data_IF_617775386492
#
_entry.id   IF_617775386492
#
_cell.length_a   1.000
_cell.length_b   1.000
_cell.length_c   1.000
_cell.angle_alpha   90.00
_cell.angle_beta   90.00
_cell.angle_gamma   90.00
#
_symmetry.space_group_name_H-M   'P 1'
#
loop_
_entity.id
_entity.type
_entity.pdbx_description
1 polymer ?
#
# COMPACT_ATOMS: atom_id res chain seq x y z
N UNK A 1 -43.81 -52.06 11.40
CA UNK A 1 -42.65 -52.37 10.56
C UNK A 1 -41.25 -51.54 11.03
N UNK A 2 -40.06 -52.18 11.71
CA UNK A 2 -39.17 -51.43 11.43
C UNK A 2 -38.51 -51.19 10.71
N UNK A 3 -38.18 -49.71 10.64
CA UNK A 3 -37.79 -48.79 9.61
C UNK A 3 -36.24 -49.02 9.99
N UNK A 4 -34.75 -49.69 9.00
CA UNK A 4 -33.82 -50.47 9.23
C UNK A 4 -32.85 -48.52 9.28
N UNK A 5 -31.66 -48.25 10.32
CA UNK A 5 -31.11 -47.09 10.52
C UNK A 5 -29.69 -47.19 10.36
N UNK A 6 -29.68 -48.14 8.73
CA UNK A 6 -28.40 -48.20 8.28
C UNK A 6 -28.36 -47.52 6.25
N UNK A 7 -29.39 -46.49 6.02
CA UNK A 7 -29.72 -45.60 4.89
C UNK A 7 -29.45 -44.56 4.45
N UNK A 8 -28.04 -44.25 4.72
CA UNK A 8 -27.64 -42.60 4.42
C UNK A 8 -27.89 -41.66 3.44
N UNK A 9 -28.43 -42.55 2.36
CA UNK A 9 -29.20 -41.37 1.23
C UNK A 9 -27.79 -40.97 0.14
N UNK A 10 -26.72 -41.39 0.85
CA UNK A 10 -26.01 -41.42 -0.83
C UNK A 10 -25.91 -42.53 -1.61
N UNK A 11 -26.34 -42.80 -2.54
CA UNK A 11 -26.22 -43.75 -3.64
C UNK A 11 -25.39 -43.63 -4.73
N UNK A 12 -23.65 -44.08 -3.46
CA UNK A 12 -22.33 -44.53 -4.57
C UNK A 12 -23.12 -45.61 -5.35
N UNK A 13 -22.56 -45.21 -6.53
CA UNK A 13 -22.47 -46.55 -7.55
C UNK A 13 -21.07 -47.39 -7.13
N UNK A 14 -20.82 -48.06 -6.78
CA UNK A 14 -20.02 -49.18 -6.30
C UNK A 14 -20.01 -50.24 -7.04
N UNK A 15 -19.14 -51.20 -8.55
CA UNK A 15 -19.97 -52.52 -8.58
C UNK A 15 -18.50 -52.94 -8.38
N UNK A 16 -19.49 -54.36 -8.26
CA UNK A 16 -18.64 -55.60 -8.10
C UNK A 16 -16.91 -55.53 -8.79
N UNK A 17 -16.93 -54.48 -9.70
CA UNK A 17 -15.51 -54.83 -10.57
C UNK A 17 -14.58 -53.31 -10.48
N UNK A 18 -15.31 -52.84 -9.17
CA UNK A 18 -14.12 -51.62 -9.21
C UNK A 18 -13.02 -51.52 -8.42
N UNK A 19 -12.04 -51.85 -8.84
CA UNK A 19 -10.39 -51.97 -8.83
C UNK A 19 -9.83 -51.04 -7.45
N UNK A 20 -10.13 -52.11 -6.17
CA UNK A 20 -9.48 -51.41 -5.24
C UNK A 20 -7.98 -50.44 -4.97
N UNK A 21 -8.13 -49.00 -5.30
CA UNK A 21 -6.74 -48.97 -5.14
C UNK A 21 -6.20 -48.78 -3.74
N UNK A 22 -5.52 -49.27 -3.23
CA UNK A 22 -4.72 -49.30 -2.25
C UNK A 22 -4.00 -47.92 -1.99
N UNK A 23 -4.48 -47.58 -1.04
CA UNK A 23 -4.13 -46.11 -0.08
C UNK A 23 -2.75 -46.71 0.59
N UNK A 24 -1.65 -46.01 0.07
CA UNK A 24 -0.37 -45.95 0.71
C UNK A 24 -0.51 -45.10 2.15
N UNK A 25 -0.77 -45.94 2.50
CA UNK A 25 -0.60 -44.98 4.41
C UNK A 25 0.34 -45.10 4.50
N UNK A 26 1.97 -45.59 4.25
CA UNK A 26 2.76 -44.96 4.50
C UNK A 26 3.57 -43.56 4.00
N UNK A 27 3.35 -43.44 2.46
CA UNK A 27 3.32 -42.23 1.69
C UNK A 27 2.74 -41.11 2.04
N UNK A 28 1.43 -41.60 2.78
CA UNK A 28 0.45 -40.50 3.55
C UNK A 28 0.58 -40.13 4.74
N UNK A 29 1.31 -41.16 5.71
CA UNK A 29 2.13 -41.16 6.81
C UNK A 29 3.35 -40.13 6.89
N UNK A 30 3.94 -40.53 5.64
CA UNK A 30 5.52 -39.61 5.56
C UNK A 30 4.74 -38.23 4.91
N UNK A 31 3.56 -37.82 3.87
CA UNK A 31 3.11 -36.35 3.80
C UNK A 31 2.67 -35.99 4.90
N UNK A 32 2.01 -36.50 6.23
CA UNK A 32 1.00 -36.03 7.11
C UNK A 32 2.32 -35.63 8.13
N UNK A 33 4.03 -36.23 8.16
CA UNK A 33 4.60 -36.49 9.06
C UNK A 33 5.95 -35.16 8.40
N UNK A 34 5.60 -35.08 6.76
CA UNK A 34 6.58 -33.73 6.41
C UNK A 34 5.73 -32.52 6.71
N UNK A 35 4.06 -32.59 6.77
CA UNK A 35 3.60 -31.89 6.67
C UNK A 35 3.52 -31.08 8.08
N UNK A 36 3.45 -31.72 8.93
CA UNK A 36 3.76 -31.97 10.53
C UNK A 36 5.07 -32.01 10.90
N UNK A 37 6.22 -31.02 10.04
CA UNK A 37 7.38 -31.31 9.88
C UNK A 37 7.44 -29.66 10.19
N UNK A 38 7.19 -29.08 11.50
CA UNK A 38 7.33 -28.17 12.48
C UNK A 38 8.83 -28.53 12.27
N UNK A 39 9.87 -27.80 12.29
CA UNK A 39 10.95 -27.65 12.65
C UNK A 39 10.88 -27.91 14.55
N UNK A 40 11.48 -28.42 15.06
CA UNK A 40 11.73 -28.66 16.16
C UNK A 40 11.87 -27.75 17.36
N UNK A 41 10.74 -27.33 17.43
CA UNK A 41 10.09 -25.88 18.20
C UNK A 41 10.64 -26.59 19.62
N UNK A 42 11.90 -25.51 20.73
CA UNK A 42 12.44 -25.76 21.18
C UNK A 42 11.52 -26.13 22.52
N UNK A 43 11.71 -26.66 23.22
CA UNK A 43 11.23 -27.29 24.57
C UNK A 43 11.43 -25.35 25.75
N UNK A 44 11.04 -24.97 25.25
CA UNK A 44 10.29 -23.90 26.07
C UNK A 44 9.00 -23.23 26.43
N UNK A 45 9.52 -22.87 27.79
CA UNK A 45 7.90 -21.80 27.91
C UNK A 45 7.76 -20.67 26.90
N UNK A 46 6.41 -20.32 26.98
CA UNK A 46 5.58 -19.28 25.96
C UNK A 46 6.36 -17.68 25.54
N UNK A 47 7.28 -17.78 27.37
CA UNK A 47 8.12 -16.57 27.19
C UNK A 47 9.23 -16.77 26.50
N UNK A 48 10.11 -17.71 26.87
CA UNK A 48 11.60 -18.14 26.26
C UNK A 48 11.52 -18.31 24.81
N UNK A 49 10.32 -18.92 24.28
CA UNK A 49 10.49 -19.26 22.70
C UNK A 49 10.00 -17.64 22.08
N UNK A 50 8.90 -16.49 22.67
CA UNK A 50 8.91 -15.82 22.10
C UNK A 50 10.17 -15.01 22.25
N UNK A 51 10.87 -14.85 23.05
CA UNK A 51 12.32 -13.78 23.60
C UNK A 51 13.52 -14.77 22.47
N UNK A 52 13.40 -15.91 22.26
CA UNK A 52 14.33 -16.93 21.54
C UNK A 52 14.35 -16.09 19.69
N UNK A 53 12.91 -16.26 19.73
CA UNK A 53 12.25 -15.95 18.34
C UNK A 53 12.51 -14.40 17.71
N UNK A 54 12.44 -13.37 19.31
CA UNK A 54 13.12 -12.28 18.90
C UNK A 54 14.10 -11.97 18.80
N UNK A 55 15.51 -12.50 19.21
CA UNK A 55 16.82 -12.91 19.16
C UNK A 55 16.83 -13.16 17.66
N UNK A 56 16.37 -14.06 17.13
CA UNK A 56 16.51 -13.92 15.72
C UNK A 56 16.18 -12.95 14.75
N UNK A 57 15.12 -12.39 14.76
CA UNK A 57 14.52 -11.04 14.17
C UNK A 57 14.59 -9.51 14.21
N UNK A 58 15.29 -9.55 15.48
CA UNK A 58 15.73 -8.21 16.31
C UNK A 58 16.49 -8.02 15.61
N UNK A 59 16.62 -6.47 14.33
CA UNK A 59 17.71 -5.72 13.84
C UNK A 59 18.65 -4.83 15.48
N UNK A 60 19.82 -4.97 15.53
CA UNK A 60 20.63 -4.41 16.72
C UNK A 60 20.43 -2.72 16.94
N UNK A 61 20.17 -1.96 18.22
CA UNK A 61 20.56 -0.75 18.54
C UNK A 61 21.66 -0.32 19.10
N UNK A 62 22.28 0.21 18.24
CA UNK A 62 23.81 0.77 19.32
C UNK A 62 24.82 -0.87 19.85
N UNK A 63 24.55 -1.40 19.24
CA UNK A 63 25.46 -2.74 19.10
C UNK A 63 24.82 -3.49 20.15
N UNK A 64 23.50 -3.43 20.50
CA UNK A 64 22.96 -4.27 21.97
C UNK A 64 21.87 -5.58 21.28
N UNK A 65 21.78 -6.55 21.66
CA UNK A 65 20.95 -7.33 21.37
C UNK A 65 19.56 -7.17 22.72
N UNK A 66 18.57 -7.93 22.00
CA UNK A 66 17.59 -7.61 22.85
C UNK A 66 17.61 -7.95 24.52
N UNK A 67 18.28 -8.65 24.49
CA UNK A 67 18.67 -9.63 26.44
C UNK A 67 19.54 -8.12 26.71
N UNK A 68 20.04 -7.60 26.35
CA UNK A 68 20.93 -6.36 26.87
C UNK A 68 20.40 -5.14 26.48
N UNK A 69 19.34 -5.12 25.80
CA UNK A 69 18.39 -4.24 25.57
C UNK A 69 17.45 -4.33 27.16
N UNK A 70 16.62 -5.50 27.62
CA UNK A 70 15.77 -6.09 28.63
C UNK A 70 15.92 -5.22 29.68
N UNK A 71 17.69 -6.14 30.03
CA UNK A 71 18.52 -5.67 30.88
C UNK A 71 19.03 -4.26 31.37
N UNK A 72 18.91 -3.57 30.15
CA UNK A 72 19.18 -1.78 30.77
C UNK A 72 17.99 -1.44 30.81
N UNK A 73 16.89 -1.76 30.16
CA UNK A 73 14.95 -1.12 30.67
C UNK A 73 15.06 -1.67 32.03
N UNK A 74 15.63 -2.40 32.63
CA UNK A 74 15.08 -3.24 33.31
C UNK A 74 16.01 -2.13 34.94
N UNK A 75 17.11 -1.75 34.57
CA UNK A 75 17.99 -1.13 35.39
C UNK A 75 17.17 0.55 35.35
N UNK A 76 16.93 0.80 34.55
CA UNK A 76 16.07 2.56 34.60
C UNK A 76 15.24 2.16 34.80
N UNK A 77 14.40 1.24 35.04
CA UNK A 77 12.64 1.23 34.90
C UNK A 77 12.53 1.34 37.09
N UNK A 78 13.89 -0.11 37.66
CA UNK A 78 13.66 0.06 39.06
C UNK A 78 14.64 1.53 39.86
N UNK A 79 15.68 2.19 38.87
CA UNK A 79 15.54 3.68 39.69
C UNK A 79 14.36 4.54 39.17
N UNK A 80 13.63 4.33 38.47
CA UNK A 80 12.63 4.91 38.66
C UNK A 80 11.51 4.92 39.77
N UNK A 81 11.41 3.75 39.88
CA UNK A 81 10.58 2.84 41.16
C UNK A 81 11.18 3.85 42.32
N UNK A 82 12.67 3.07 42.62
CA UNK A 82 13.08 3.65 43.72
C UNK A 82 13.12 5.52 43.93
N UNK A 83 13.32 6.16 42.74
CA UNK A 83 12.92 7.65 43.19
C UNK A 83 11.55 8.09 43.47
N UNK A 84 10.72 7.57 42.71
CA UNK A 84 9.48 8.00 43.16
C UNK A 84 8.82 7.02 44.43
N UNK A 85 9.22 6.03 45.22
CA UNK A 85 9.12 5.65 46.42
C UNK A 85 7.84 4.62 45.84
N UNK A 86 7.77 3.76 44.60
CA UNK A 86 6.64 2.75 44.50
C UNK A 86 7.05 1.46 44.72
N UNK A 87 6.30 0.94 45.67
CA UNK A 87 6.74 -0.14 46.22
C UNK A 87 6.08 -1.30 45.13
N UNK A 88 6.83 -1.64 44.05
CA UNK A 88 6.97 -2.33 42.84
C UNK A 88 8.28 -3.56 42.50
N UNK A 89 7.36 -4.77 41.86
CA UNK A 89 8.79 -5.71 41.59
C UNK A 89 8.69 -5.96 40.05
N UNK A 90 9.64 -6.02 39.30
CA UNK A 90 10.03 -6.25 37.86
C UNK A 90 10.42 -7.70 38.09
N UNK A 91 9.27 -8.60 37.48
CA UNK A 91 9.00 -9.85 37.43
C UNK A 91 10.17 -10.55 36.27
N UNK A 92 10.12 -9.88 35.09
CA UNK A 92 10.74 -10.16 34.25
C UNK A 92 10.49 -8.80 33.01
N UNK A 93 11.47 -8.96 32.24
CA UNK A 93 11.18 -7.87 30.79
C UNK A 93 11.09 -8.18 29.03
N UNK A 94 10.43 -7.95 28.37
CA UNK A 94 10.80 -8.23 27.16
C UNK A 94 10.06 -7.69 26.04
N UNK A 95 11.46 -7.57 25.28
CA UNK A 95 10.87 -5.85 24.54
C UNK A 95 9.76 -7.64 23.23
N UNK A 96 8.65 -6.04 22.80
CA UNK A 96 7.81 -6.52 21.56
C UNK A 96 7.33 -5.05 21.38
N UNK A 97 6.60 -4.82 20.37
CA UNK A 97 6.49 -3.98 19.14
C UNK A 97 6.90 -4.49 17.79
N UNK A 98 6.81 -3.77 16.96
CA UNK A 98 7.29 -3.49 15.34
C UNK A 98 8.86 -4.13 16.03
N UNK A 99 9.87 -3.80 16.48
CA UNK A 99 11.01 -4.19 16.37
C UNK A 99 11.47 -5.83 16.55
N UNK A 100 10.40 -6.25 17.34
CA UNK A 100 10.99 -7.50 18.24
C UNK A 100 10.63 -8.65 17.07
N UNK A 101 10.08 -8.42 15.53
CA UNK A 101 9.82 -9.21 14.50
C UNK A 101 10.66 -9.03 12.86
N UNK A 102 11.54 -7.62 13.37
CA UNK A 102 11.83 -7.01 12.03
C UNK A 102 10.73 -5.87 11.13
N UNK A 103 9.86 -6.02 12.02
CA UNK A 103 8.47 -4.87 11.13
C UNK A 103 8.75 -3.88 11.16
N UNK A 104 10.42 -3.06 11.88
CA UNK A 104 10.15 -1.58 11.93
C UNK A 104 10.30 -0.65 11.20
N UNK A 105 9.53 0.36 11.15
CA UNK A 105 10.18 1.59 9.74
C UNK A 105 11.01 2.96 10.64
N UNK A 106 11.30 3.35 9.53
CA UNK A 106 12.31 4.57 10.30
C UNK A 106 11.37 5.69 11.19
N UNK A 107 12.15 5.47 12.25
CA UNK A 107 11.59 6.56 13.30
C UNK A 107 10.75 5.49 13.95
N UNK A 108 10.50 4.31 14.12
CA UNK A 108 10.35 3.20 15.42
C UNK A 108 10.49 3.03 16.34
N UNK A 109 9.56 3.12 17.17
CA UNK A 109 9.92 2.99 19.43
C UNK A 109 10.62 2.00 19.06
N UNK A 110 10.91 1.50 20.25
CA UNK A 110 11.18 0.38 20.81
C UNK A 110 9.94 -0.11 22.34
N UNK A 111 9.25 -0.85 21.89
CA UNK A 111 8.58 -1.15 22.99
C UNK A 111 9.23 -2.11 23.68
N UNK A 112 8.38 -2.16 25.31
CA UNK A 112 9.15 -2.98 26.72
C UNK A 112 8.18 -3.35 27.38
N UNK A 113 8.10 -4.98 27.80
CA UNK A 113 7.03 -4.97 28.39
C UNK A 113 7.65 -6.00 29.73
N UNK A 114 7.17 -5.34 31.23
CA UNK A 114 6.99 -5.98 32.22
C UNK A 114 7.25 -5.53 33.73
N UNK A 115 6.41 -5.24 34.44
CA UNK A 115 6.14 -4.79 36.08
C UNK A 115 4.91 -5.34 36.47
N UNK A 116 5.56 -6.18 37.91
CA UNK A 116 4.46 -6.99 38.98
C UNK A 116 4.30 -5.98 39.77
N UNK A 117 2.68 -4.88 39.94
CA UNK A 117 3.18 -4.28 40.83
C UNK A 117 1.58 -4.31 41.64
N UNK A 118 1.48 -4.09 42.45
CA UNK A 118 -0.23 -3.29 42.70
C UNK A 118 -0.58 -2.38 42.98
N UNK A 119 0.29 -1.35 41.86
CA UNK A 119 0.05 0.14 42.11
C UNK A 119 -0.58 0.10 40.56
N UNK A 120 -1.35 1.35 40.00
CA UNK A 120 -2.24 1.20 38.89
C UNK A 120 -1.52 1.30 37.49
N UNK A 121 -1.08 0.66 36.30
CA UNK A 121 -0.71 0.57 35.01
C UNK A 121 -0.72 1.67 34.40
N UNK A 122 -1.88 2.64 34.64
CA UNK A 122 -1.70 3.87 34.09
C UNK A 122 -0.92 4.99 35.00
N UNK A 123 -0.89 4.81 36.50
CA UNK A 123 0.34 5.69 36.97
C UNK A 123 1.91 5.75 36.75
N UNK A 124 2.18 4.18 36.28
CA UNK A 124 2.98 3.68 35.89
C UNK A 124 3.52 3.78 34.27
N UNK A 125 3.05 4.25 33.51
CA UNK A 125 3.06 4.46 32.25
C UNK A 125 3.96 5.71 32.20
N UNK A 126 2.79 6.70 32.95
CA UNK A 126 3.29 8.03 32.97
C UNK A 126 4.64 8.28 34.08
N UNK A 127 4.63 7.65 34.74
CA UNK A 127 6.36 7.35 35.58
C UNK A 127 7.67 7.23 34.83
N UNK A 128 7.24 6.30 33.99
CA UNK A 128 8.19 5.60 33.21
C UNK A 128 8.61 6.54 31.93
N UNK A 129 7.16 7.00 31.55
CA UNK A 129 7.66 7.78 30.15
C UNK A 129 7.36 9.08 30.03
N UNK A 130 7.57 9.72 31.55
CA UNK A 130 7.44 11.15 31.36
C UNK A 130 9.06 11.84 31.18
N UNK A 131 9.81 11.07 31.11
CA UNK A 131 11.00 11.56 30.82
C UNK A 131 11.36 10.46 29.68
N UNK A 132 11.76 11.07 28.37
CA UNK A 132 12.22 10.34 27.50
C UNK A 132 13.41 9.24 27.63
N UNK A 133 13.45 7.99 27.76
CA UNK A 133 14.54 7.35 27.24
C UNK A 133 14.77 6.56 26.34
N UNK A 134 16.16 7.01 26.10
CA UNK A 134 16.65 6.68 24.90
C UNK A 134 17.84 5.71 24.43
N UNK A 135 17.49 4.72 24.04
CA UNK A 135 18.59 3.54 23.60
C UNK A 135 19.10 3.36 22.01
N UNK A 136 20.32 4.25 22.25
CA UNK A 136 20.72 4.30 20.89
C UNK A 136 20.26 5.66 19.82
N UNK A 137 19.38 6.43 20.37
CA UNK A 137 19.23 7.54 19.63
C UNK A 137 17.53 6.78 19.15
N UNK A 138 17.22 5.92 19.20
CA UNK A 138 15.61 5.38 19.59
C UNK A 138 14.98 5.57 20.56
N UNK A 139 13.67 6.26 21.00
CA UNK A 139 12.75 6.20 22.26
C UNK A 139 12.34 4.42 22.45
N UNK A 140 12.59 5.01 23.54
CA UNK A 140 11.85 3.72 24.49
C UNK A 140 10.53 3.92 24.96
N UNK A 141 9.61 3.51 24.56
CA UNK A 141 7.96 3.12 25.14
C UNK A 141 8.15 2.15 25.97
N UNK A 142 8.01 1.85 27.84
CA UNK A 142 8.08 1.11 28.62
C UNK A 142 6.30 1.26 28.96
N UNK A 143 5.48 -0.22 28.53
CA UNK A 143 4.38 -0.66 28.80
C UNK A 143 4.16 -1.39 29.75
N UNK A 144 3.77 -1.09 31.10
CA UNK A 144 3.81 -1.51 32.35
C UNK A 144 2.61 -2.67 32.10
N UNK A 145 2.53 -3.74 32.23
CA UNK A 145 1.52 -5.43 32.73
C UNK A 145 1.59 -5.53 34.01
N UNK A 146 0.13 -5.52 34.62
CA UNK A 146 -0.28 -6.00 35.67
C UNK A 146 -1.21 -7.16 35.83
N UNK A 147 -0.76 -8.49 36.23
CA UNK A 147 -1.61 -9.27 36.20
C UNK A 147 -3.49 -9.79 36.49
N UNK A 148 -3.84 -8.32 37.48
CA UNK A 148 -4.83 -8.06 37.49
C UNK A 148 -5.50 -7.32 36.81
N UNK A 149 -4.86 -6.61 35.69
CA UNK A 149 -5.46 -5.98 34.45
C UNK A 149 -5.19 -6.52 33.04
N UNK A 150 -3.86 -6.94 32.46
CA UNK A 150 -3.38 -7.42 31.12
C UNK A 150 -3.34 -8.71 31.38
N UNK A 151 -3.05 -9.17 32.42
CA UNK A 151 -2.32 -10.78 33.07
C UNK A 151 -0.82 -10.53 33.13
N UNK A 152 -0.22 -12.15 32.85
CA UNK A 152 1.00 -12.27 32.63
C UNK A 152 1.43 -12.33 31.58
N UNK A 153 3.23 -12.07 31.12
CA UNK A 153 3.59 -12.60 29.96
C UNK A 153 2.95 -13.66 29.02
N UNK A 154 2.71 -15.07 30.37
CA UNK A 154 2.15 -16.02 29.15
C UNK A 154 1.07 -15.87 28.65
N UNK A 155 0.50 -14.80 28.95
CA UNK A 155 -1.19 -14.80 28.56
C UNK A 155 -1.11 -13.59 27.26
N UNK A 156 -0.01 -12.44 27.59
CA UNK A 156 -0.40 -11.68 26.77
C UNK A 156 0.94 -12.03 25.24
N UNK A 157 2.18 -12.24 25.49
CA UNK A 157 2.86 -12.28 24.51
C UNK A 157 2.30 -13.16 23.19
N UNK A 158 1.67 -14.11 23.43
CA UNK A 158 0.57 -14.45 22.63
C UNK A 158 -0.28 -13.84 21.86
N UNK A 159 -0.58 -12.39 22.88
CA UNK A 159 -1.46 -11.33 21.63
C UNK A 159 -0.97 -10.55 20.95
N UNK A 160 0.06 -10.34 21.39
CA UNK A 160 1.23 -9.78 20.54
C UNK A 160 1.66 -10.24 19.31
N UNK A 161 2.37 -11.90 19.18
CA UNK A 161 2.38 -12.58 18.15
C UNK A 161 1.44 -12.54 17.03
N UNK A 162 0.07 -12.79 18.12
CA UNK A 162 -0.96 -12.64 16.77
C UNK A 162 -1.40 -11.49 16.00
N UNK A 163 -1.21 -10.12 16.75
CA UNK A 163 -1.15 -8.82 16.08
C UNK A 163 -0.68 -8.71 14.93
N UNK A 164 0.87 -8.67 15.39
CA UNK A 164 2.29 -8.94 14.54
C UNK A 164 2.43 -9.55 13.59
N UNK A 165 1.52 -10.91 13.40
CA UNK A 165 1.21 -11.62 12.53
C UNK A 165 0.22 -11.30 11.28
N UNK A 166 -0.99 -10.40 12.03
CA UNK A 166 -2.29 -9.20 11.30
C UNK A 166 -0.96 -8.53 10.24
N UNK A 167 -0.21 -7.61 11.15
CA UNK A 167 0.83 -6.50 10.58
C UNK A 167 1.32 -7.04 9.72
N UNK A 168 2.31 -8.19 9.43
CA UNK A 168 2.71 -8.96 8.81
C UNK A 168 1.96 -9.17 7.59
N UNK A 169 0.88 -9.86 7.73
CA UNK A 169 0.18 -10.19 6.70
C UNK A 169 -0.41 -8.75 5.90
N UNK A 170 -0.96 -7.98 6.78
CA UNK A 170 -1.64 -6.73 6.29
C UNK A 170 -0.34 -6.28 4.90
N UNK A 171 0.99 -6.16 5.77
CA UNK A 171 2.11 -5.11 4.46
C UNK A 171 2.20 -6.64 3.60
N UNK A 172 2.49 -7.90 4.02
CA UNK A 172 2.83 -9.11 2.44
C UNK A 172 1.56 -8.77 1.08
N UNK A 173 -0.07 -8.92 2.41
CA UNK A 173 -1.18 -8.13 1.20
C UNK A 173 -0.79 -6.87 0.21
N UNK A 174 -0.40 -5.69 1.04
CA UNK A 174 -0.06 -4.80 0.90
C UNK A 174 1.29 -4.44 -0.41
N UNK A 175 1.96 -5.60 -0.29
CA UNK A 175 2.90 -5.65 -1.00
C UNK A 175 2.34 -6.68 -2.31
N UNK A 176 1.44 -7.55 -2.03
CA UNK A 176 0.57 -7.94 -3.36
C UNK A 176 -0.13 -7.43 -4.02
N UNK A 177 -0.97 -6.29 -3.33
CA UNK A 177 -1.48 -5.76 -4.04
C UNK A 177 -1.00 -4.23 -5.06
N UNK A 178 0.32 -4.37 -5.43
CA UNK A 178 1.20 -3.90 -6.64
C UNK A 178 2.51 -5.16 -6.67
N UNK A 179 2.17 -5.89 -7.87
CA UNK A 179 1.70 -5.38 -9.32
C UNK A 179 0.16 -6.10 -9.80
N UNK A 180 -0.85 -5.25 -9.67
CA UNK A 180 -1.36 -5.41 -10.89
C UNK A 180 -0.15 -5.03 -11.90
N UNK A 181 -0.69 -5.49 -12.91
CA UNK A 181 -0.34 -5.19 -14.11
C UNK A 181 -0.75 -3.66 -14.61
N UNK A 182 0.28 -3.24 -15.14
CA UNK A 182 -0.12 -1.49 -14.81
C UNK A 182 -1.29 -1.47 -15.67
N UNK A 183 -2.56 -1.18 -15.26
CA UNK A 183 -3.48 -0.68 -15.63
C UNK A 183 -2.69 0.32 -16.89
N UNK A 184 -3.05 -0.17 -18.14
CA UNK A 184 -2.46 1.12 -19.36
C UNK A 184 -3.10 2.10 -18.98
N UNK A 185 -2.32 3.65 -18.60
CA UNK A 185 -2.78 5.01 -18.01
C UNK A 185 -3.92 5.25 -19.20
N UNK A 186 -5.18 5.45 -18.50
CA UNK A 186 -5.99 6.02 -19.92
C UNK A 186 -6.04 7.69 -20.41
N UNK A 187 -5.52 7.43 -21.16
CA UNK A 187 -5.33 8.76 -21.82
C UNK A 187 -6.98 9.79 -22.20
N UNK A 188 -7.21 10.82 -21.77
CA UNK A 188 -8.66 11.45 -22.10
C UNK A 188 -8.36 12.54 -22.78
N UNK A 189 -9.54 13.95 -23.03
CA UNK A 189 -9.37 15.45 -23.46
C UNK A 189 -10.57 15.60 -22.70
N UNK A 190 -10.01 16.67 -21.86
CA UNK A 190 -10.65 17.63 -21.59
C UNK A 190 -11.60 18.82 -22.12
N UNK A 191 -12.85 19.68 -22.36
CA UNK A 191 -13.04 21.02 -22.79
C UNK A 191 -13.58 21.90 -21.80
N UNK A 192 -13.47 22.89 -21.77
CA UNK A 192 -12.91 23.80 -21.01
C UNK A 192 -13.89 25.31 -21.36
N UNK A 193 -14.83 25.80 -20.93
CA UNK A 193 -15.41 27.05 -21.24
C UNK A 193 -14.28 28.38 -20.91
N UNK A 194 -13.71 28.10 -19.71
CA UNK A 194 -12.57 29.06 -19.55
C UNK A 194 -11.68 27.85 -18.99
N UNK A 195 -10.67 27.97 -19.58
CA UNK A 195 -8.82 27.12 -19.31
C UNK A 195 -8.22 28.14 -18.04
N UNK A 196 -8.41 29.27 -18.05
CA UNK A 196 -8.03 30.09 -16.52
C UNK A 196 -8.73 29.17 -15.53
N UNK A 197 -10.20 28.97 -15.16
CA UNK A 197 -11.45 28.44 -14.45
C UNK A 197 -12.07 27.37 -15.05
N UNK A 198 -11.59 26.00 -14.94
CA UNK A 198 -12.32 25.09 -15.15
C UNK A 198 -13.81 25.24 -14.79
N UNK A 199 -13.91 25.20 -13.35
CA UNK A 199 -14.98 25.51 -12.49
C UNK A 199 -16.07 26.54 -12.63
N UNK A 200 -15.59 28.11 -14.25
CA UNK A 200 -16.55 28.84 -14.62
C UNK A 200 -17.06 28.29 -16.05
N UNK A 201 -18.07 27.95 -15.73
CA UNK A 201 -18.77 27.63 -17.31
C UNK A 201 -19.04 25.97 -17.49
N UNK A 202 -18.85 25.74 -18.65
CA UNK A 202 -19.34 24.74 -19.54
C UNK A 202 -17.90 23.91 -19.04
N UNK A 203 -17.86 22.53 -18.30
CA UNK A 203 -15.94 21.97 -18.64
C UNK A 203 -16.79 20.62 -18.51
N UNK A 204 -16.39 19.56 -19.38
CA UNK A 204 -16.18 18.11 -20.16
C UNK A 204 -14.76 17.44 -19.78
N UNK A 205 -15.57 16.49 -19.09
CA UNK A 205 -14.12 16.04 -18.76
C UNK A 205 -14.12 14.15 -19.58
N UNK A 206 -13.50 13.45 -19.67
CA UNK A 206 -13.40 12.01 -20.35
C UNK A 206 -13.57 11.57 -21.60
N UNK A 207 -13.20 12.64 -22.31
CA UNK A 207 -13.60 12.86 -24.00
C UNK A 207 -12.32 11.70 -24.57
N UNK A 208 -13.04 10.87 -25.40
CA UNK A 208 -12.11 9.46 -25.32
C UNK A 208 -11.32 9.93 -27.43
N UNK A 209 -11.77 11.17 -27.73
CA UNK A 209 -11.72 11.20 -29.35
C UNK A 209 -11.12 12.90 -29.28
N UNK A 210 -10.25 13.27 -30.27
CA UNK A 210 -9.96 14.43 -30.65
C UNK A 210 -11.37 15.34 -31.32
N UNK A 211 -11.96 14.84 -32.49
CA UNK A 211 -13.03 14.74 -33.10
C UNK A 211 -14.21 15.45 -32.37
N UNK A 212 -14.58 14.75 -30.96
CA UNK A 212 -15.11 15.01 -30.28
C UNK A 212 -15.13 16.30 -29.08
N UNK A 213 -14.17 16.14 -29.23
CA UNK A 213 -13.40 17.36 -27.77
C UNK A 213 -13.45 18.50 -29.09
N UNK A 214 -13.06 18.55 -30.32
CA UNK A 214 -13.10 19.66 -31.15
C UNK A 214 -14.57 19.92 -31.01
N UNK A 215 -15.35 19.20 -31.39
CA UNK A 215 -16.95 18.97 -31.84
C UNK A 215 -17.39 20.16 -30.32
N UNK A 216 -17.16 19.75 -29.35
CA UNK A 216 -17.61 20.55 -28.29
C UNK A 216 -16.99 21.72 -28.10
N UNK A 217 -15.90 21.62 -28.39
CA UNK A 217 -15.14 23.71 -28.42
C UNK A 217 -15.50 24.47 -29.21
N UNK A 218 -16.00 23.92 -30.48
CA UNK A 218 -16.56 24.63 -31.84
C UNK A 218 -18.06 25.24 -31.29
N UNK A 219 -18.65 24.58 -30.63
CA UNK A 219 -19.90 25.02 -29.83
C UNK A 219 -20.26 26.00 -28.94
N UNK A 220 -19.24 26.26 -28.46
CA UNK A 220 -18.83 27.54 -27.03
C UNK A 220 -18.55 28.62 -28.05
N UNK A 221 -19.96 29.44 -27.41
CA UNK A 221 -20.17 30.54 -28.11
C UNK A 221 -18.87 32.01 -27.84
N UNK A 222 -18.94 32.44 -29.41
CA UNK A 222 -17.21 33.63 -29.11
C UNK A 222 -17.54 34.90 -28.40
N UNK A 223 -18.74 34.83 -27.68
CA UNK A 223 -19.81 35.70 -27.37
C UNK A 223 -19.89 35.44 -25.87
N UNK A 224 -19.77 34.31 -25.10
CA UNK A 224 -19.92 34.29 -23.73
C UNK A 224 -18.45 34.78 -23.45
N UNK A 225 -18.92 36.40 -22.17
CA UNK A 225 -17.88 36.66 -21.69
C UNK A 225 -16.80 36.52 -20.95
N UNK A 226 -16.95 35.18 -20.51
CA UNK A 226 -16.34 35.09 -19.16
C UNK A 226 -15.30 33.86 -19.53
N UNK A 227 -14.60 33.40 -20.68
CA UNK A 227 -13.91 32.66 -20.09
C UNK A 227 -13.08 32.36 -21.75
N UNK A 228 -11.38 32.27 -21.84
CA UNK A 228 -10.98 31.30 -22.85
C UNK A 228 -11.33 30.09 -23.22
N UNK A 229 -11.80 29.33 -23.97
CA UNK A 229 -12.07 28.20 -23.83
C UNK A 229 -10.97 27.31 -24.50
N UNK A 230 -10.78 26.02 -24.00
CA UNK A 230 -9.57 25.33 -23.56
C UNK A 230 -10.08 24.21 -24.30
N UNK A 231 -8.71 23.27 -24.38
CA UNK A 231 -8.77 21.68 -24.73
C UNK A 231 -7.95 21.55 -23.60
N UNK A 232 -7.69 20.49 -23.19
CA UNK A 232 -6.90 19.82 -22.35
C UNK A 232 -6.44 18.21 -22.62
N UNK A 233 -5.50 17.63 -22.12
CA UNK A 233 -5.17 16.18 -22.09
C UNK A 233 -5.04 15.74 -20.77
N UNK A 234 -5.80 14.79 -20.79
CA UNK A 234 -5.99 14.17 -18.81
C UNK A 234 -5.58 12.36 -18.90
N UNK A 235 -4.28 12.07 -18.33
CA UNK A 235 -4.28 10.47 -18.09
C UNK A 235 -4.55 10.44 -16.77
N UNK A 236 -5.02 9.31 -16.71
CA UNK A 236 -6.09 8.70 -15.56
C UNK A 236 -5.39 7.60 -15.09
N UNK A 237 -4.58 7.31 -14.04
CA UNK A 237 -4.16 5.70 -14.10
C UNK A 237 -5.20 5.01 -12.90
N UNK A 238 -5.81 3.94 -14.15
CA UNK A 238 -7.15 3.31 -13.15
C UNK A 238 -7.00 3.05 -11.75
N UNK A 239 -7.49 3.21 -10.92
CA UNK A 239 -7.68 2.40 -9.11
C UNK A 239 -6.41 3.71 -8.53
N UNK A 240 -6.66 5.24 -9.11
CA UNK A 240 -5.81 6.28 -7.99
C UNK A 240 -6.86 6.77 -8.14
N UNK A 241 -6.20 7.85 -7.07
CA UNK A 241 -8.16 9.20 -6.82
C UNK A 241 -8.35 10.11 -8.21
N UNK A 242 -8.63 10.68 -8.93
CA UNK A 242 -8.56 11.89 -9.78
C UNK A 242 -7.68 12.73 -9.20
N UNK A 243 -7.32 13.12 -8.29
CA UNK A 243 -6.37 14.54 -7.97
C UNK A 243 -4.82 13.85 -8.10
N UNK A 244 -5.11 12.60 -8.13
CA UNK A 244 -3.33 12.09 -9.15
C UNK A 244 -3.36 12.21 -10.36
N UNK A 245 -4.10 12.39 -10.96
CA UNK A 245 -4.64 12.71 -12.46
C UNK A 245 -3.53 13.65 -13.52
N UNK A 246 -2.88 13.21 -14.42
CA UNK A 246 -1.96 14.24 -14.60
C UNK A 246 -2.71 14.88 -16.00
N UNK A 247 -3.50 16.35 -15.73
CA UNK A 247 -3.88 17.05 -16.78
C UNK A 247 -3.64 18.15 -16.97
N UNK A 248 -3.33 18.52 -18.28
CA UNK A 248 -3.09 20.06 -18.88
C UNK A 248 -3.56 20.50 -19.69
N UNK A 249 -4.12 21.94 -20.05
CA UNK A 249 -4.55 22.88 -21.35
C UNK A 249 -3.58 22.70 -22.38
N UNK A 250 -3.90 22.41 -23.92
CA UNK A 250 -3.24 22.21 -24.88
C UNK A 250 -3.11 23.14 -25.76
N UNK A 251 -4.71 23.34 -26.05
CA UNK A 251 -5.28 24.35 -26.67
C UNK A 251 -5.92 25.73 -25.97
N UNK A 252 -5.71 26.83 -25.74
CA UNK A 252 -6.28 28.05 -25.23
C UNK A 252 -6.53 29.33 -26.50
N UNK A 253 -7.83 29.48 -26.53
CA UNK A 253 -8.21 29.81 -27.58
C UNK A 253 -8.31 29.68 -28.45
N UNK A 254 -6.60 30.50 -29.18
CA UNK A 254 -6.37 30.25 -30.56
C UNK A 254 -4.87 29.90 -30.83
N UNK A 255 -4.60 29.55 -29.88
CA UNK A 255 -3.05 28.92 -29.11
C UNK A 255 -3.19 27.76 -29.27
N UNK A 256 -2.03 27.01 -29.63
CA UNK A 256 -1.76 25.70 -29.38
C UNK A 256 -0.25 25.93 -28.45
N UNK A 257 -0.20 25.18 -27.51
CA UNK A 257 1.12 25.55 -26.49
C UNK A 257 1.43 24.13 -26.11
N UNK A 258 2.77 23.84 -26.98
CA UNK A 258 3.64 23.04 -26.78
C UNK A 258 4.75 22.95 -25.69
N UNK A 259 5.23 24.05 -25.74
CA UNK A 259 6.80 24.05 -24.58
C UNK A 259 6.03 23.78 -23.73
N UNK A 260 4.88 24.16 -22.81
CA UNK A 260 4.43 23.50 -21.40
C UNK A 260 4.34 21.89 -21.36
N UNK A 261 4.31 21.27 -22.73
CA UNK A 261 4.79 19.65 -22.19
C UNK A 261 6.36 19.61 -21.65
N UNK A 262 7.38 20.89 -21.79
CA UNK A 262 8.22 20.37 -21.17
C UNK A 262 8.36 20.49 -19.65
N UNK A 263 7.77 21.22 -19.33
CA UNK A 263 7.01 21.06 -17.55
C UNK A 263 6.74 19.67 -17.20
N UNK A 264 5.54 18.74 -18.02
CA UNK A 264 4.67 18.17 -17.74
C UNK A 264 5.52 16.76 -18.62
N UNK A 265 6.47 16.02 -17.89
CA UNK A 265 7.25 14.82 -18.84
C UNK A 265 6.23 13.37 -18.84
N UNK A 266 4.84 13.70 -17.63
CA UNK A 266 3.79 12.17 -18.12
C UNK A 266 2.85 12.33 -19.58
N UNK A 267 3.02 13.85 -20.00
CA UNK A 267 1.94 14.10 -20.64
C UNK A 267 2.98 13.80 -22.18
N UNK A 268 3.76 14.53 -22.55
CA UNK A 268 5.44 14.03 -23.13
C UNK A 268 5.92 12.95 -23.65
N UNK A 269 5.93 11.94 -22.57
CA UNK A 269 6.29 10.87 -22.93
C UNK A 269 5.06 9.75 -22.81
N UNK A 270 4.08 9.82 -23.00
CA UNK A 270 2.85 8.95 -23.31
C UNK A 270 2.65 9.33 -24.64
N UNK A 271 2.73 8.14 -26.02
CA UNK A 271 2.73 8.13 -26.70
C UNK A 271 1.34 8.42 -27.56
N UNK A 272 0.29 7.69 -26.47
CA UNK A 272 -1.43 8.18 -26.79
C UNK A 272 -1.76 9.92 -26.15
N UNK A 273 -1.00 10.49 -25.54
CA UNK A 273 -1.28 11.73 -25.66
C UNK A 273 -0.55 12.51 -26.29
N UNK A 274 0.90 12.31 -27.05
CA UNK A 274 1.06 13.00 -27.81
C UNK A 274 0.72 12.62 -29.41
N UNK A 275 0.27 11.37 -29.24
CA UNK A 275 -0.33 11.37 -30.18
C UNK A 275 -2.23 12.05 -30.75
N UNK A 276 -2.72 12.21 -29.50
CA UNK A 276 -3.89 13.31 -29.49
C UNK A 276 -3.74 14.53 -30.06
N UNK A 277 -2.41 14.95 -29.41
CA UNK A 277 -2.07 16.35 -29.24
C UNK A 277 -1.06 16.46 -31.04
N UNK A 278 -0.74 15.52 -31.69
CA UNK A 278 -0.63 15.85 -32.99
C UNK A 278 -1.72 15.71 -33.81
N UNK A 279 -2.57 14.95 -33.31
CA UNK A 279 -4.48 14.87 -33.97
C UNK A 279 -4.72 16.25 -33.76
N UNK A 280 -4.99 16.93 -32.70
CA UNK A 280 -5.74 17.83 -32.37
C UNK A 280 -5.07 19.14 -33.34
N UNK A 281 -3.63 19.53 -33.23
CA UNK A 281 -2.85 20.34 -34.57
C UNK A 281 -3.26 19.95 -36.13
N UNK A 282 -3.51 18.66 -36.34
CA UNK A 282 -3.84 17.97 -37.45
C UNK A 282 -4.90 18.95 -37.58
N UNK A 283 -6.10 18.48 -37.09
CA UNK A 283 -7.20 19.34 -37.57
C UNK A 283 -8.10 20.87 -36.99
N UNK A 284 -6.82 21.30 -36.42
CA UNK A 284 -6.93 22.68 -36.69
C UNK A 284 -5.62 23.38 -36.63
N UNK A 285 -5.33 23.02 -38.22
CA UNK A 285 -4.24 23.69 -38.66
C UNK A 285 -4.44 25.56 -38.74
N UNK A 286 -5.57 26.62 -38.55
CA UNK A 286 -5.20 27.81 -37.95
C UNK A 286 -4.87 28.28 -37.01
N UNK A 287 -4.80 27.79 -35.69
CA UNK A 287 -4.14 28.04 -34.81
C UNK A 287 -2.85 28.27 -34.43
N UNK A 288 -2.58 29.25 -34.04
CA UNK A 288 -1.01 29.96 -33.36
C UNK A 288 -0.40 28.60 -32.43
N UNK A 289 0.89 28.19 -32.69
CA UNK A 289 1.62 27.35 -32.55
C UNK A 289 2.81 27.78 -31.30
N UNK A 290 2.64 27.95 -30.21
CA UNK A 290 3.32 28.08 -29.15
C UNK A 290 4.81 27.13 -28.76
N UNK A 291 5.91 27.32 -29.34
CA UNK A 291 6.98 26.10 -28.80
C UNK A 291 7.35 25.23 -30.21
N UNK A 292 7.85 24.36 -30.71
CA UNK A 292 8.66 23.58 -31.37
C UNK A 292 8.01 22.33 -31.36
N UNK A 293 7.55 22.42 -33.13
CA UNK A 293 7.03 20.69 -33.60
C UNK A 293 8.75 20.01 -33.64
N UNK A 294 8.68 18.81 -32.91
CA UNK A 294 9.76 18.19 -33.69
C UNK A 294 9.46 17.18 -34.49
N UNK A 295 10.41 17.39 -35.60
CA UNK A 295 10.70 15.92 -36.75
C UNK A 295 9.48 15.28 -36.81
N UNK A 296 9.26 14.14 -35.46
CA UNK A 296 8.66 13.14 -35.73
C UNK A 296 6.96 13.92 -35.24
N UNK A 297 6.67 14.79 -34.50
CA UNK A 297 5.38 15.16 -34.54
C UNK A 297 5.05 15.99 -35.45
N UNK A 298 5.86 16.78 -36.31
CA UNK A 298 5.56 17.24 -37.89
C UNK A 298 4.74 16.09 -38.70
N UNK A 299 5.62 14.89 -39.02
CA UNK A 299 5.54 14.13 -39.56
C UNK A 299 4.32 13.55 -39.47
N UNK A 300 3.53 13.20 -38.55
CA UNK A 300 2.86 12.51 -37.56
C UNK A 300 1.37 13.42 -37.61
N UNK A 301 1.28 14.68 -37.97
CA UNK A 301 1.38 16.00 -38.54
C UNK A 301 0.66 15.91 -39.44
N UNK A 302 1.41 15.65 -40.45
CA UNK A 302 1.38 15.79 -41.78
C UNK A 302 0.62 14.39 -42.58
N UNK A 303 0.76 13.44 -41.76
CA UNK A 303 0.25 12.03 -41.82
C UNK A 303 -0.92 12.17 -41.49
N UNK A 304 -1.76 12.85 -40.64
CA UNK A 304 -2.78 12.89 -40.27
C UNK A 304 -3.79 14.06 -41.29
N UNK A 305 -3.06 14.94 -41.92
CA UNK A 305 -3.56 16.23 -42.59
C UNK A 305 -4.06 15.48 -43.70
N UNK A 306 -3.50 14.06 -44.33
CA UNK A 306 -3.81 13.70 -45.53
C UNK A 306 -4.03 12.12 -45.78
N UNK A 307 -5.23 12.50 -45.63
CA UNK A 307 -6.50 11.03 -45.60
C UNK A 307 -6.71 10.67 -47.33
N UNK A 308 -6.68 11.51 -48.08
CA UNK A 308 -6.68 11.13 -49.91
C UNK A 308 -5.74 10.83 -50.39
N UNK A 309 -4.59 10.59 -50.22
CA UNK A 309 -3.61 10.20 -51.89
C UNK A 309 -4.01 8.59 -51.82
N UNK A 310 -4.73 8.20 -52.64
CA UNK A 310 -5.37 7.38 -53.75
C UNK A 310 -3.27 7.45 -54.18
N UNK A 311 -2.59 5.89 -54.21
CA UNK A 311 -1.85 5.67 -55.04
C UNK A 311 -2.35 6.73 -56.77
N UNK A 312 -0.87 7.31 -57.33
CA UNK A 312 -1.02 7.80 -58.62
C UNK A 312 -1.10 6.20 -59.48
N UNK A 313 -1.93 5.82 -60.09
CA UNK A 313 -2.02 4.83 -61.44
C UNK A 313 -1.01 5.30 -62.42
#
# INVERSE_FOLDING_TARGET
MKENPFDNGTRGNIRDNDELIPIDYDGLMEKVEAANAIEPQAQGTVVENFKAKTNELFHEISEMNPAEIEETVKCHVQAQLDESGIDAEIVDVAVVGSRCRGLEQEGSDLDVVELSTSEREDVMFDTFNGDAFHIGGVKVDINPITAQRTGTLETYLPQVEDYLEGVREAREKASVTLPQEPAEPEVTLTVAECGEFHNLGEFYENIPTVEEAVAIWKQIPPERMNGIPAIGINIHTPGTEVFEDVGMDILSGNRIDLDILEYIPDIKGNPQAMGMIAELVAKLPEMEIDGHLGEEMEAKVWEKRMPDLTPAE
#
